data_IF_207935673887
#
_entry.id   IF_207935673887
#
_cell.length_a   1.000
_cell.length_b   1.000
_cell.length_c   1.000
_cell.angle_alpha   90.00
_cell.angle_beta   90.00
_cell.angle_gamma   90.00
#
_symmetry.space_group_name_H-M   'P 1'
#
loop_
_entity.id
_entity.type
_entity.pdbx_description
1 polymer ?
#
# COMPACT_ATOMS: atom_id res chain seq x y z
N UNK A 1 -20.78 15.58 3.09
CA UNK A 1 -20.93 13.83 3.65
C UNK A 1 -20.24 14.38 5.32
N UNK A 2 -19.68 15.41 5.73
CA UNK A 2 -18.97 15.74 6.98
C UNK A 2 -19.90 15.80 8.03
N UNK A 3 -21.65 15.51 8.31
CA UNK A 3 -22.96 15.57 8.96
C UNK A 3 -23.37 14.30 8.53
N UNK A 4 -23.27 12.86 8.67
CA UNK A 4 -23.79 11.75 8.62
C UNK A 4 -23.64 11.21 9.75
N UNK A 5 -24.41 10.90 10.41
CA UNK A 5 -25.22 10.40 12.28
C UNK A 5 -23.87 9.07 12.12
N UNK A 6 -23.43 8.48 11.16
CA UNK A 6 -22.74 7.45 11.26
C UNK A 6 -21.38 7.81 12.41
N UNK A 7 -20.81 8.60 12.81
CA UNK A 7 -20.13 8.93 14.00
C UNK A 7 -20.47 8.49 15.19
N UNK A 8 -21.92 8.40 15.29
CA UNK A 8 -22.75 7.50 16.74
C UNK A 8 -23.07 6.21 16.20
N UNK A 9 -22.84 5.36 15.20
CA UNK A 9 -23.10 4.10 15.36
C UNK A 9 -22.28 3.49 16.09
N UNK A 10 -22.79 2.11 17.24
CA UNK A 10 -21.65 1.56 17.67
C UNK A 10 -21.04 0.65 17.65
N UNK A 11 -21.24 0.64 15.73
CA UNK A 11 -20.77 -0.90 15.41
C UNK A 11 -18.99 0.38 15.00
N UNK A 12 -18.15 -0.68 14.88
CA UNK A 12 -16.76 -0.25 14.47
C UNK A 12 -15.85 -0.94 15.38
N UNK A 13 -14.49 -0.65 15.36
CA UNK A 13 -13.39 -0.70 16.05
C UNK A 13 -13.39 0.39 17.25
N UNK A 14 -12.82 0.20 18.72
CA UNK A 14 -12.74 0.99 19.28
C UNK A 14 -11.15 1.17 19.51
N UNK A 15 -10.41 2.23 18.94
CA UNK A 15 -8.68 2.60 19.39
C UNK A 15 -8.82 4.00 19.93
N UNK A 16 -7.72 3.82 21.31
CA UNK A 16 -7.71 5.14 22.22
C UNK A 16 -9.12 5.63 22.63
N UNK A 17 -9.80 4.76 22.93
CA UNK A 17 -11.50 5.38 23.54
C UNK A 17 -12.23 6.10 22.02
N UNK A 18 -11.58 6.01 21.54
CA UNK A 18 -12.49 6.06 19.90
C UNK A 18 -13.17 5.48 19.48
N UNK A 19 -14.58 5.50 18.40
CA UNK A 19 -15.07 4.07 17.69
C UNK A 19 -14.48 4.73 16.28
N UNK A 20 -14.30 3.18 15.48
CA UNK A 20 -13.92 3.85 14.12
C UNK A 20 -15.05 2.92 13.71
N UNK A 21 -15.50 3.41 12.47
CA UNK A 21 -16.07 2.76 12.01
C UNK A 21 -16.07 2.89 9.96
N UNK A 22 -15.42 4.10 9.77
CA UNK A 22 -15.53 4.09 8.44
C UNK A 22 -14.14 5.02 7.97
N UNK A 23 -13.49 5.12 6.94
CA UNK A 23 -12.61 5.39 6.29
C UNK A 23 -12.89 6.20 4.71
N UNK A 24 -12.95 7.18 4.86
CA UNK A 24 -13.11 8.30 3.75
C UNK A 24 -12.42 8.66 2.93
N UNK A 25 -12.29 8.29 1.48
CA UNK A 25 -11.47 8.95 1.17
C UNK A 25 -11.94 9.69 -0.58
N UNK A 26 -11.92 10.93 -0.80
CA UNK A 26 -12.85 11.75 -2.12
C UNK A 26 -14.23 11.06 -2.04
N UNK A 27 -14.60 9.51 -3.19
CA UNK A 27 -15.75 9.11 -3.14
C UNK A 27 -15.96 7.59 -2.87
N UNK A 28 -14.59 7.20 -2.47
CA UNK A 28 -14.31 6.05 -2.14
C UNK A 28 -14.37 6.01 -0.43
N UNK A 29 -15.38 5.08 0.35
CA UNK A 29 -15.42 5.05 1.59
C UNK A 29 -15.20 3.25 1.84
N UNK A 30 -14.60 3.53 3.44
CA UNK A 30 -13.95 1.92 3.82
C UNK A 30 -14.75 1.87 4.54
N UNK A 31 -15.86 0.76 5.22
CA UNK A 31 -16.39 0.61 6.46
C UNK A 31 -15.69 -0.66 6.81
N UNK A 32 -15.48 -0.05 8.76
CA UNK A 32 -14.30 -1.58 9.47
C UNK A 32 -15.62 -1.73 10.88
N UNK A 33 -15.46 -3.20 10.83
CA UNK A 33 -16.25 -3.68 11.94
C UNK A 33 -15.45 -5.29 12.15
N UNK A 34 -15.66 -4.94 13.51
CA UNK A 34 -15.44 -6.43 14.36
C UNK A 34 -16.55 -8.05 14.06
N UNK A 35 -17.86 -7.66 13.86
CA UNK A 35 -18.61 -8.33 13.78
C UNK A 35 -19.65 -8.90 12.53
N UNK A 36 -20.45 -9.00 12.12
CA UNK A 36 -21.95 -9.20 11.44
C UNK A 36 -22.95 -7.56 11.46
N UNK A 37 -22.04 -6.76 11.93
CA UNK A 37 -23.04 -5.43 11.79
C UNK A 37 -22.56 -5.11 10.68
N UNK A 38 -21.79 -5.23 10.06
CA UNK A 38 -21.53 -4.66 8.63
C UNK A 38 -22.42 -4.54 7.19
N UNK A 39 -23.27 -5.38 7.51
CA UNK A 39 -24.59 -5.45 6.64
C UNK A 39 -25.16 -4.32 6.49
N UNK A 40 -25.71 -3.85 8.18
CA UNK A 40 -26.67 -2.52 8.68
C UNK A 40 -25.96 -1.54 8.15
N UNK A 41 -24.41 -1.43 9.04
CA UNK A 41 -23.80 -0.33 8.61
C UNK A 41 -23.79 0.35 7.19
N UNK A 42 -23.86 -1.05 6.16
CA UNK A 42 -23.82 -0.90 4.42
C UNK A 42 -25.10 -0.49 4.09
N UNK A 43 -26.30 -1.06 5.03
CA UNK A 43 -27.13 -0.39 3.95
C UNK A 43 -27.98 1.26 4.56
N UNK A 44 -27.19 1.79 6.00
CA UNK A 44 -27.26 3.01 6.80
C UNK A 44 -26.40 4.15 5.88
N UNK A 45 -25.43 3.87 5.50
CA UNK A 45 -24.49 4.59 4.47
C UNK A 45 -25.36 4.31 2.75
N UNK A 46 -26.11 3.65 2.57
CA UNK A 46 -26.79 3.35 1.19
C UNK A 46 -27.88 4.46 1.44
N UNK A 47 -28.51 4.42 2.61
CA UNK A 47 -29.80 5.29 2.84
C UNK A 47 -29.34 6.63 3.24
N UNK A 48 -28.61 7.27 3.48
CA UNK A 48 -27.41 8.00 3.68
C UNK A 48 -27.41 9.16 2.42
N UNK A 49 -26.04 8.11 1.65
CA UNK A 49 -26.05 8.41 0.44
C UNK A 49 -26.69 8.61 -0.27
N UNK A 50 -28.51 7.70 -0.45
CA UNK A 50 -29.52 7.99 -0.93
C UNK A 50 -30.41 9.71 -1.57
N UNK A 51 -30.05 9.98 -0.35
CA UNK A 51 -31.14 11.51 0.68
C UNK A 51 -29.95 12.61 -0.84
N UNK A 52 -28.61 12.47 -0.96
CA UNK A 52 -28.25 13.47 -1.53
C UNK A 52 -27.47 12.81 -3.10
N UNK A 53 -28.54 11.98 -3.60
CA UNK A 53 -28.33 11.73 -4.94
C UNK A 53 -27.48 10.65 -5.22
N UNK A 54 -26.43 10.37 -3.77
CA UNK A 54 -25.23 9.68 -4.68
C UNK A 54 -25.95 8.17 -4.30
N UNK A 55 -25.34 7.18 -5.47
CA UNK A 55 -25.74 5.75 -5.82
C UNK A 55 -24.36 5.48 -5.40
N UNK A 56 -24.90 4.39 -4.34
CA UNK A 56 -23.51 2.96 -4.00
C UNK A 56 -23.33 2.19 -5.35
N UNK A 57 -21.95 1.96 -5.41
CA UNK A 57 -21.83 1.04 -6.55
C UNK A 57 -21.35 -0.02 -6.35
N UNK A 58 -22.57 -1.40 -6.22
CA UNK A 58 -22.57 -2.53 -5.57
C UNK A 58 -21.13 -3.23 -6.29
N UNK A 59 -21.89 -3.36 -8.10
CA UNK A 59 -20.22 -4.61 -8.07
C UNK A 59 -18.65 -3.38 -7.78
N UNK A 60 -18.72 -2.66 -7.88
CA UNK A 60 -17.51 -1.99 -7.08
C UNK A 60 -17.13 -2.34 -5.72
N UNK A 61 -18.10 -2.47 -5.14
CA UNK A 61 -18.00 -2.55 -3.33
C UNK A 61 -17.78 -3.94 -3.26
N UNK A 62 -16.41 -4.08 -2.58
CA UNK A 62 -15.88 -5.23 -2.11
C UNK A 62 -15.82 -5.55 -0.46
N UNK A 63 -15.96 -6.86 0.06
CA UNK A 63 -15.93 -7.13 0.83
C UNK A 63 -14.22 -7.77 1.67
N UNK A 64 -13.86 -7.79 2.61
CA UNK A 64 -12.56 -8.18 2.94
C UNK A 64 -12.37 -8.63 4.50
N UNK A 65 -12.34 -9.81 4.76
CA UNK A 65 -13.01 -10.35 6.09
C UNK A 65 -11.12 -11.17 6.71
N UNK A 66 -10.70 -11.31 7.69
CA UNK A 66 -9.17 -11.81 8.40
C UNK A 66 -9.73 -13.43 9.05
N UNK A 67 -11.36 -13.51 9.07
CA UNK A 67 -11.71 -15.11 8.91
C UNK A 67 -12.75 -15.74 8.19
N UNK A 68 -13.08 -16.91 8.04
CA UNK A 68 -14.10 -17.25 7.36
C UNK A 68 -15.52 -16.58 7.27
N UNK A 69 -15.61 -16.09 6.08
CA UNK A 69 -17.47 -15.53 5.79
C UNK A 69 -18.48 -16.27 5.49
N UNK A 70 -19.21 -16.89 6.04
CA UNK A 70 -20.46 -17.35 5.15
C UNK A 70 -21.19 -16.11 4.05
N UNK A 71 -21.33 -16.69 2.90
CA UNK A 71 -21.78 -15.62 1.65
C UNK A 71 -22.77 -14.79 2.22
N UNK A 72 -22.11 -13.72 1.93
CA UNK A 72 -22.84 -12.16 1.99
C UNK A 72 -23.65 -11.89 0.64
N UNK A 73 -25.21 -11.50 1.25
CA UNK A 73 -25.28 -11.12 -0.13
C UNK A 73 -26.16 -9.61 0.45
N UNK A 74 -26.16 -8.33 -0.60
CA UNK A 74 -26.64 -7.16 -0.72
C UNK A 74 -27.81 -7.15 -1.90
N UNK A 75 -28.90 -6.84 -1.43
CA UNK A 75 -30.07 -6.93 -2.15
C UNK A 75 -30.28 -8.35 -3.43
N UNK A 76 -29.88 -9.64 -2.83
CA UNK A 76 -30.28 -10.68 -3.69
C UNK A 76 -29.14 -10.84 -4.15
N UNK A 77 -27.68 -9.54 -5.04
CA UNK A 77 -26.71 -10.11 -5.61
C UNK A 77 -25.78 -10.44 -4.51
N UNK A 78 -24.98 -11.72 -4.68
CA UNK A 78 -23.99 -12.75 -3.57
C UNK A 78 -22.54 -11.49 -4.16
N UNK A 79 -22.46 -11.26 -2.83
CA UNK A 79 -20.97 -9.84 -2.92
C UNK A 79 -19.90 -10.89 -2.72
N UNK A 80 -18.59 -10.59 -3.43
CA UNK A 80 -17.69 -11.21 -3.86
C UNK A 80 -16.77 -11.05 -3.04
N UNK A 81 -16.47 -12.05 -1.61
CA UNK A 81 -15.79 -11.84 -0.27
C UNK A 81 -13.85 -11.75 -1.05
N UNK A 82 -12.89 -10.67 -1.01
CA UNK A 82 -11.96 -10.80 -1.74
C UNK A 82 -11.03 -10.95 -0.62
N UNK A 83 -9.67 -11.43 -0.82
CA UNK A 83 -8.43 -11.61 -0.27
C UNK A 83 -7.78 -10.16 -0.23
N UNK A 84 -7.76 -9.71 -1.46
CA UNK A 84 -7.49 -8.61 -1.74
C UNK A 84 -8.15 -7.27 -2.27
N UNK A 85 -7.63 -6.11 -1.78
CA UNK A 85 -8.00 -4.94 -2.30
C UNK A 85 -7.38 -4.11 -2.23
N UNK A 86 -7.62 -3.15 -3.38
CA UNK A 86 -6.64 -2.15 -3.99
C UNK A 86 -7.71 -0.74 -3.90
N UNK A 87 -7.05 -0.20 -2.87
CA UNK A 87 -6.94 1.29 -2.47
C UNK A 87 -6.18 1.72 -2.82
N UNK A 88 -5.59 2.27 -3.75
CA UNK A 88 -4.30 2.89 -4.16
C UNK A 88 -3.13 2.13 -4.04
N UNK A 89 -3.05 1.32 -3.30
CA UNK A 89 -2.28 0.54 -2.59
C UNK A 89 -2.65 -1.18 -2.21
N UNK A 90 -2.31 -1.93 -2.43
CA UNK A 90 -2.84 -3.10 -2.52
C UNK A 90 -2.79 -3.90 -0.76
N UNK A 91 -4.34 -4.19 -0.13
CA UNK A 91 -4.48 -4.20 1.20
C UNK A 91 -4.65 -6.01 1.17
N UNK A 92 -3.63 -6.32 1.81
CA UNK A 92 -4.17 -8.06 1.68
C UNK A 92 -4.70 -8.32 3.29
N UNK A 93 -5.93 -9.17 3.04
CA UNK A 93 -6.72 -9.36 4.76
C UNK A 93 -5.83 -9.72 6.07
N UNK A 94 -4.34 -9.96 5.58
CA UNK A 94 -3.66 -10.56 6.54
C UNK A 94 -2.63 -9.41 6.86
N UNK A 95 -3.14 -8.57 6.50
CA UNK A 95 -2.13 -6.96 6.48
C UNK A 95 -0.64 -7.39 6.46
N UNK A 96 -0.40 -8.12 5.13
CA UNK A 96 0.96 -8.36 4.80
C UNK A 96 1.35 -7.61 2.97
N UNK A 97 2.26 -6.91 3.18
CA UNK A 97 2.55 -6.11 2.28
C UNK A 97 3.00 -6.64 1.10
N UNK A 98 3.81 -8.25 1.09
CA UNK A 98 4.47 -8.94 0.45
C UNK A 98 3.95 -8.54 -1.14
N UNK A 99 2.45 -8.91 -1.09
CA UNK A 99 1.83 -9.18 -2.72
C UNK A 99 1.88 -7.43 -3.07
N UNK A 100 2.04 -5.93 -2.09
CA UNK A 100 2.43 -4.66 -3.03
C UNK A 100 3.53 -4.89 -3.18
N UNK A 101 4.62 -5.10 -2.29
CA UNK A 101 5.75 -4.95 -2.96
C UNK A 101 6.03 -5.53 -3.93
N UNK A 102 5.97 -7.21 -3.92
CA UNK A 102 5.91 -7.57 -5.28
C UNK A 102 5.34 -6.98 -6.33
N UNK A 103 4.02 -6.57 -6.56
CA UNK A 103 3.17 -5.59 -7.91
C UNK A 103 3.96 -4.33 -7.88
N UNK A 104 4.92 -3.44 -6.84
CA UNK A 104 5.60 -2.19 -7.12
C UNK A 104 6.73 -2.85 -7.95
N UNK A 105 7.67 -4.42 -7.89
CA UNK A 105 8.50 -4.37 -8.43
C UNK A 105 8.54 -5.18 -9.65
N UNK A 106 7.27 -5.61 -9.95
CA UNK A 106 6.88 -6.16 -11.19
C UNK A 106 6.34 -4.99 -12.21
N UNK A 107 5.64 -4.04 -11.83
CA UNK A 107 5.26 -2.73 -12.44
C UNK A 107 6.92 -1.64 -12.54
N UNK A 108 7.76 -1.84 -11.71
CA UNK A 108 9.24 -1.04 -11.67
C UNK A 108 10.22 -1.82 -12.98
N UNK A 109 9.89 -2.95 -12.82
CA UNK A 109 10.17 -4.32 -14.31
C UNK A 109 9.94 -3.83 -16.05
N UNK A 110 8.36 -3.42 -15.15
CA UNK A 110 7.81 -3.38 -16.99
C UNK A 110 8.26 -2.01 -17.45
N UNK A 111 8.34 -0.78 -16.15
CA UNK A 111 8.56 0.81 -17.29
C UNK A 111 10.04 0.07 -17.31
N UNK A 112 11.25 0.03 -16.82
CA UNK A 112 12.56 -0.41 -17.26
C UNK A 112 12.64 -1.03 -18.78
N UNK A 113 12.04 -1.92 -18.68
CA UNK A 113 11.47 -2.83 -20.21
C UNK A 113 11.22 -1.81 -21.06
N UNK A 114 9.71 -1.29 -20.89
CA UNK A 114 9.50 -0.44 -21.85
C UNK A 114 10.60 0.54 -22.22
N UNK A 115 11.27 1.20 -21.10
CA UNK A 115 12.56 2.16 -21.43
C UNK A 115 13.90 1.84 -22.02
N UNK A 116 13.54 0.33 -22.80
CA UNK A 116 14.62 -0.31 -23.71
C UNK A 116 15.55 0.52 -24.38
N UNK A 117 14.56 0.89 -25.50
CA UNK A 117 15.16 1.49 -26.35
C UNK A 117 15.86 2.81 -25.92
N UNK A 118 15.81 3.76 -25.06
CA UNK A 118 16.23 4.89 -24.68
C UNK A 118 17.49 4.20 -23.87
N UNK A 119 17.45 2.95 -23.28
CA UNK A 119 18.25 2.54 -22.42
C UNK A 119 19.74 1.95 -23.26
N UNK A 120 19.46 1.65 -24.65
CA UNK A 120 20.26 1.24 -24.95
C UNK A 120 20.79 2.00 -25.89
N UNK A 121 20.10 3.39 -26.40
CA UNK A 121 20.54 4.50 -27.21
C UNK A 121 22.57 4.46 -26.46
N UNK A 122 23.09 5.03 -27.85
CA UNK A 122 24.33 5.62 -27.56
C UNK A 122 24.40 6.54 -27.42
N UNK A 123 23.61 8.08 -27.64
CA UNK A 123 23.25 8.78 -27.88
C UNK A 123 23.29 9.78 -26.71
N UNK A 124 22.64 8.65 -25.88
CA UNK A 124 22.36 8.96 -24.18
C UNK A 124 24.19 8.50 -23.56
N UNK A 125 24.17 9.74 -22.59
CA UNK A 125 25.05 9.10 -22.04
C UNK A 125 25.03 8.22 -20.50
N UNK A 126 25.84 7.96 -19.90
CA UNK A 126 25.41 6.52 -18.68
C UNK A 126 25.32 7.50 -17.55
N UNK A 127 25.40 8.44 -16.98
CA UNK A 127 24.82 9.38 -15.93
C UNK A 127 23.13 9.84 -16.09
N UNK A 128 22.80 10.37 -17.36
CA UNK A 128 21.56 10.32 -17.45
C UNK A 128 20.68 9.38 -17.41
N UNK A 129 21.14 8.00 -18.05
CA UNK A 129 20.48 6.73 -18.46
C UNK A 129 20.44 6.59 -16.39
N UNK A 130 21.50 6.45 -15.57
CA UNK A 130 21.27 6.51 -14.38
C UNK A 130 20.07 7.59 -13.63
N UNK A 131 20.28 8.99 -14.19
CA UNK A 131 18.78 10.08 -13.69
C UNK A 131 17.15 9.38 -14.23
N UNK A 132 17.49 8.73 -15.44
CA UNK A 132 16.19 8.04 -16.16
C UNK A 132 15.54 7.26 -15.11
N UNK A 133 16.52 6.50 -14.58
CA UNK A 133 15.74 4.86 -13.80
C UNK A 133 15.61 5.54 -12.32
N UNK A 134 16.30 6.55 -11.63
CA UNK A 134 16.08 7.29 -10.58
C UNK A 134 14.85 7.51 -10.16
N UNK A 135 14.50 8.35 -11.51
CA UNK A 135 13.58 9.53 -11.66
C UNK A 135 12.11 8.64 -12.11
N UNK A 136 12.14 7.97 -12.90
CA UNK A 136 11.07 7.18 -13.62
C UNK A 136 10.67 5.45 -13.16
N UNK A 137 11.56 5.08 -12.87
CA UNK A 137 11.48 3.34 -12.04
C UNK A 137 11.33 3.37 -10.59
N UNK A 138 12.26 4.18 -10.18
CA UNK A 138 12.21 3.91 -8.91
C UNK A 138 10.98 4.53 -7.71
N UNK A 139 10.73 5.85 -8.33
CA UNK A 139 9.26 6.15 -7.67
C UNK A 139 7.90 5.35 -8.26
N UNK A 140 8.25 4.24 -8.99
CA UNK A 140 6.99 3.52 -9.39
C UNK A 140 6.86 2.33 -8.05
N UNK A 141 8.60 2.19 -8.13
CA UNK A 141 8.80 1.16 -7.02
C UNK A 141 8.02 1.48 -5.65
N UNK A 142 8.80 2.63 -5.45
CA UNK A 142 8.30 3.24 -4.02
C UNK A 142 6.68 4.24 -3.75
N UNK A 143 5.80 3.43 -4.62
CA UNK A 143 4.99 4.42 -4.36
C UNK A 143 4.03 3.89 -3.62
N UNK A 144 3.88 4.58 -2.09
CA UNK A 144 2.99 3.58 -0.93
C UNK A 144 3.90 3.01 -0.32
N UNK A 145 4.90 3.23 0.04
CA UNK A 145 6.44 2.51 0.52
C UNK A 145 5.96 3.15 1.95
N UNK A 146 5.66 4.16 2.38
CA UNK A 146 5.41 4.81 3.83
C UNK A 146 4.70 3.55 4.77
N UNK A 147 3.96 3.21 4.03
CA UNK A 147 2.78 1.89 4.73
C UNK A 147 3.69 0.56 5.04
N UNK A 148 4.49 0.59 3.85
CA UNK A 148 5.13 -1.11 3.93
C UNK A 148 5.71 -1.36 5.08
N UNK A 149 5.16 -2.87 5.81
CA UNK A 149 6.03 -3.36 7.10
C UNK A 149 6.86 -4.36 6.36
N UNK A 150 8.31 -3.66 6.74
CA UNK A 150 9.33 -4.24 5.90
C UNK A 150 10.10 -5.13 6.75
N UNK A 151 10.20 -6.38 6.21
CA UNK A 151 10.48 -7.47 7.13
C UNK A 151 12.04 -7.87 6.26
N UNK A 152 13.08 -8.37 6.92
CA UNK A 152 14.41 -8.48 5.98
C UNK A 152 14.71 -9.15 4.51
N UNK A 153 13.70 -10.48 4.67
CA UNK A 153 13.35 -11.41 3.28
C UNK A 153 12.77 -10.02 2.14
N UNK A 154 12.40 -8.69 2.59
CA UNK A 154 11.53 -7.78 1.66
C UNK A 154 12.39 -7.04 1.67
N UNK A 155 13.33 -6.54 2.37
CA UNK A 155 14.75 -5.70 1.47
C UNK A 155 15.31 -6.40 0.73
N UNK A 156 15.82 -7.93 0.89
CA UNK A 156 16.59 -8.78 -0.26
C UNK A 156 15.89 -8.51 -1.39
N UNK A 157 14.76 -8.85 -1.89
CA UNK A 157 13.86 -8.66 -2.97
C UNK A 157 14.07 -7.31 -3.58
N UNK A 158 14.17 -6.25 -2.77
CA UNK A 158 14.10 -4.85 -3.19
C UNK A 158 15.55 -4.56 -3.92
N UNK A 159 16.49 -5.43 -2.56
CA UNK A 159 18.09 -4.94 -3.15
C UNK A 159 18.17 -5.89 -4.55
N UNK A 160 17.58 -6.99 -4.74
CA UNK A 160 17.95 -7.94 -5.98
C UNK A 160 17.39 -7.13 -7.08
N UNK A 161 15.89 -6.62 -7.07
CA UNK A 161 15.47 -5.92 -8.22
C UNK A 161 16.53 -4.54 -8.40
N UNK A 162 17.12 -3.75 -7.65
CA UNK A 162 17.89 -2.39 -7.70
C UNK A 162 19.07 -3.08 -8.61
N UNK A 163 19.68 -4.46 -8.03
CA UNK A 163 20.68 -4.88 -8.78
C UNK A 163 20.10 -5.55 -10.40
N UNK A 164 19.39 -5.88 -10.01
CA UNK A 164 18.92 -6.06 -11.49
C UNK A 164 18.67 -5.11 -12.97
N UNK A 165 18.06 -3.64 -11.71
CA UNK A 165 18.43 -2.50 -13.32
C UNK A 165 19.76 -1.77 -13.36
N UNK A 166 20.16 -2.01 -12.41
CA UNK A 166 21.81 -1.86 -12.73
C UNK A 166 22.35 -2.52 -13.28
N UNK A 167 22.51 -3.83 -13.48
CA UNK A 167 22.84 -4.96 -14.46
C UNK A 167 22.48 -4.74 -15.77
N UNK A 168 21.14 -4.91 -15.52
CA UNK A 168 20.63 -4.51 -17.18
C UNK A 168 21.08 -2.95 -17.58
N UNK A 169 21.25 -1.76 -17.25
CA UNK A 169 22.25 -0.22 -17.68
C UNK A 169 23.43 -0.72 -18.18
N UNK A 170 24.26 -1.37 -17.39
CA UNK A 170 25.41 -1.60 -17.29
C UNK A 170 25.67 -2.70 -18.87
N UNK A 171 24.60 -3.28 -19.40
CA UNK A 171 24.34 -4.73 -19.61
C UNK A 171 25.75 -5.72 -19.26
N UNK A 172 25.77 -6.08 -18.08
CA UNK A 172 26.21 -7.39 -17.50
C UNK A 172 25.74 -8.42 -17.34
N UNK A 173 26.05 -9.44 -17.99
CA UNK A 173 25.80 -10.49 -18.28
C UNK A 173 24.78 -11.23 -17.08
N UNK A 174 24.26 -12.26 -16.61
CA UNK A 174 23.81 -12.82 -15.15
C UNK A 174 25.05 -13.73 -15.02
N UNK A 175 25.36 -14.28 -15.73
CA UNK A 175 26.79 -15.43 -15.69
C UNK A 175 28.34 -14.67 -15.33
N UNK A 176 28.14 -13.34 -15.19
CA UNK A 176 29.00 -12.43 -15.11
C UNK A 176 29.58 -12.44 -13.52
N UNK A 177 30.67 -12.81 -12.58
CA UNK A 177 30.59 -12.91 -11.43
C UNK A 177 31.40 -11.59 -11.27
N UNK A 178 30.60 -10.48 -11.63
CA UNK A 178 30.96 -9.02 -11.10
C UNK A 178 30.08 -8.97 -9.15
N UNK A 179 30.67 -8.44 -8.99
CA UNK A 179 30.12 -8.52 -7.65
C UNK A 179 28.98 -7.35 -7.49
N UNK A 180 28.33 -7.34 -6.40
CA UNK A 180 26.92 -6.68 -5.83
C UNK A 180 27.89 -5.02 -5.96
N UNK A 181 28.71 -5.17 -5.11
CA UNK A 181 29.55 -3.58 -4.51
C UNK A 181 30.47 -2.95 -6.12
N UNK A 182 30.44 -4.09 -6.70
CA UNK A 182 31.39 -3.26 -7.89
C UNK A 182 30.78 -2.78 -8.77
N UNK A 183 29.37 -3.20 -9.14
CA UNK A 183 28.38 -2.70 -10.05
C UNK A 183 27.42 -1.78 -9.04
N UNK A 184 27.37 -1.13 -7.60
CA UNK A 184 27.21 -0.25 -7.55
C UNK A 184 28.18 1.09 -7.13
N UNK A 185 29.28 0.39 -7.68
CA UNK A 185 30.42 1.18 -7.24
C UNK A 185 30.84 2.23 -8.84
N UNK A 186 29.90 1.46 -9.91
CA UNK A 186 30.07 2.15 -11.45
C UNK A 186 28.88 3.00 -11.39
N UNK A 187 28.10 2.42 -10.83
CA UNK A 187 26.27 3.18 -11.52
C UNK A 187 26.32 4.08 -10.10
N UNK A 188 26.37 4.34 -8.96
CA UNK A 188 26.24 5.50 -8.02
C UNK A 188 26.47 4.94 -6.48
N UNK A 189 27.53 4.61 -6.13
CA UNK A 189 27.80 3.51 -4.63
C UNK A 189 27.29 4.35 -3.48
N UNK A 190 26.45 4.95 -3.14
CA UNK A 190 26.17 6.31 -2.43
C UNK A 190 23.99 6.35 -2.25
N UNK A 191 24.04 4.94 -3.53
CA UNK A 191 22.49 5.48 -4.03
C UNK A 191 21.87 3.42 -3.80
N UNK A 192 21.77 3.47 -2.41
CA UNK A 192 20.51 2.31 -2.41
C UNK A 192 18.90 2.63 -1.85
N UNK A 193 18.16 1.67 -3.02
CA UNK A 193 16.80 2.18 -2.52
C UNK A 193 16.34 2.10 -1.43
N UNK A 194 16.75 1.50 -0.63
CA UNK A 194 16.54 0.91 1.08
C UNK A 194 16.54 2.77 1.54
N UNK A 195 17.43 3.25 1.11
CA UNK A 195 17.99 4.90 1.91
C UNK A 195 16.81 5.74 1.66
N UNK A 196 16.09 6.04 -0.11
CA UNK A 196 15.03 6.57 0.28
C UNK A 196 13.75 6.17 0.31
N UNK A 197 13.44 4.80 0.90
CA UNK A 197 12.49 4.36 1.01
C UNK A 197 12.21 4.74 2.46
N UNK A 198 13.32 4.76 3.42
CA UNK A 198 13.41 4.88 4.86
C UNK A 198 13.52 6.25 5.34
N UNK A 199 13.95 7.03 4.46
CA UNK A 199 13.45 8.49 4.21
C UNK A 199 11.87 8.99 3.94
N UNK A 200 11.14 8.55 2.99
CA UNK A 200 10.11 8.67 2.76
C UNK A 200 9.02 8.18 4.37
N UNK A 201 9.66 6.82 4.86
CA UNK A 201 8.48 6.67 5.92
C UNK A 201 9.15 7.59 7.06
N UNK A 202 10.39 7.72 7.23
CA UNK A 202 10.41 8.74 8.59
C UNK A 202 9.59 10.16 8.33
N UNK A 203 9.83 10.92 7.03
CA UNK A 203 8.96 11.75 6.36
C UNK A 203 7.58 11.88 6.77
N UNK A 204 7.16 10.78 6.25
CA UNK A 204 5.70 10.66 6.61
C UNK A 204 5.44 10.23 7.96
N UNK A 205 5.92 9.72 8.92
CA UNK A 205 5.88 9.41 10.13
C UNK A 205 6.16 11.11 11.15
N UNK A 206 7.26 12.03 10.45
CA UNK A 206 7.03 13.48 11.02
C UNK A 206 6.15 13.88 10.95
N UNK A 207 5.36 13.90 9.39
CA UNK A 207 4.48 14.52 9.25
C UNK A 207 2.85 14.30 9.84
N UNK A 208 3.14 13.34 9.99
CA UNK A 208 1.84 12.76 11.07
C UNK A 208 2.01 13.47 12.70
N UNK A 209 3.42 12.88 12.83
CA UNK A 209 3.83 13.74 14.61
C UNK A 209 3.47 15.26 14.69
N UNK A 210 3.49 15.61 13.53
CA UNK A 210 3.33 17.46 13.82
C UNK A 210 1.37 17.56 13.85
N UNK A 211 0.63 16.38 13.15
CA UNK A 211 -1.16 16.95 13.21
C UNK A 211 -0.94 17.13 14.54
N UNK A 212 -1.86 17.92 15.35
CA UNK A 212 -2.21 17.56 16.49
C UNK A 212 -3.30 16.68 16.66
N UNK A 213 -4.42 16.42 15.70
CA UNK A 213 -5.73 15.33 15.89
C UNK A 213 -5.76 14.77 14.53
N UNK A 214 -4.18 13.89 14.31
CA UNK A 214 -5.00 12.40 13.35
C UNK A 214 -4.61 11.65 13.93
N UNK A 215 -5.59 11.12 13.12
CA UNK A 215 -6.44 9.49 13.22
C UNK A 215 -5.02 8.85 13.80
N UNK A 216 -4.33 7.94 12.26
CA UNK A 216 -3.15 7.88 12.09
C UNK A 216 -2.09 8.19 13.31
N UNK A 217 -1.74 9.06 13.92
CA UNK A 217 -0.95 9.32 14.97
C UNK A 217 -1.69 8.88 16.22
N UNK A 218 -3.15 8.80 16.53
CA UNK A 218 -3.77 7.66 16.93
C UNK A 218 -3.50 6.41 17.04
N UNK A 219 -3.49 6.00 15.89
CA UNK A 219 -3.36 4.47 15.46
C UNK A 219 -1.77 3.70 15.91
N UNK A 220 -1.28 4.94 16.07
CA UNK A 220 0.47 4.42 16.06
C UNK A 220 0.91 4.73 17.53
N UNK A 221 0.41 5.47 18.26
CA UNK A 221 0.91 5.88 19.56
C UNK A 221 -0.01 5.20 20.42
N UNK A 222 -1.62 5.05 20.02
CA UNK A 222 -2.49 5.00 20.89
C UNK A 222 -2.01 3.27 21.81
N UNK A 223 -2.98 3.23 22.54
CA UNK A 223 -3.12 1.82 22.90
C UNK A 223 -4.39 1.23 22.22
N UNK A 224 -4.22 -0.28 21.39
CA UNK A 224 -5.55 -0.57 21.38
C UNK A 224 -6.13 -1.19 22.20
N UNK A 225 -7.31 -0.95 22.85
CA UNK A 225 -7.61 -1.70 23.92
C UNK A 225 -8.31 -3.12 23.16
N UNK A 226 -7.75 -3.81 24.07
CA UNK A 226 -8.33 -5.42 23.65
C UNK A 226 -7.69 -6.24 24.14
N UNK A 227 -8.17 -7.40 24.97
CA UNK A 227 -7.10 -8.28 25.73
C UNK A 227 -6.08 -9.42 24.77
N UNK A 228 -5.03 -9.00 25.23
CA UNK A 228 -3.68 -9.86 24.44
C UNK A 228 -4.20 -11.12 25.13
N UNK A 229 -4.48 -12.14 23.86
CA UNK A 229 -4.73 -13.60 24.06
C UNK A 229 -2.99 -13.97 24.23
N UNK A 230 -3.17 -14.46 25.63
CA UNK A 230 -1.60 -14.23 25.71
C UNK A 230 -1.56 -16.00 24.83
N UNK A 231 -0.35 -15.82 24.18
CA UNK A 231 0.32 -17.01 23.38
C UNK A 231 0.16 -18.09 24.16
N UNK A 232 -0.47 -19.65 23.49
CA UNK A 232 0.39 -21.02 23.82
C UNK A 232 1.90 -21.25 22.91
#
# INVERSE_FOLDING_TARGET
MRNTGLDEAQAGIKISGRNINNFRYADDTTLIVENEELKSLLMEVKEESGKVSLKLNIQKTKIMASGPITSWQIEGEAEETVTDYFFGVQIHCRWDCSHEINRCLLLGRKVMTNRDSILKSKDITFPKKVCIVKDMVFPVVMYGCESWTIKKAKCQRIDAFELWCWRRLLRVPLDCKKTHQSILGETSPEYSLEGPIQKLKLQYFGYLMWRSDSFEKTLILGKIEGRRKRGQ
#
